data_IF_952904044854
#
_entry.id   IF_952904044854
#
_cell.length_a   1.000
_cell.length_b   1.000
_cell.length_c   1.000
_cell.angle_alpha   90.00
_cell.angle_beta   90.00
_cell.angle_gamma   90.00
#
_symmetry.space_group_name_H-M   'P 1'
#
loop_
_entity.id
_entity.type
_entity.pdbx_description
1 polymer ?
#
# COMPACT_ATOMS: atom_id res chain seq x y z
N UNK A 1 -11.30 29.79 4.85
CA UNK A 1 -10.12 28.78 4.61
C UNK A 1 -9.87 27.99 3.89
N UNK A 2 -8.76 28.77 2.70
CA UNK A 2 -7.92 27.86 2.09
C UNK A 2 -7.30 26.78 2.61
N UNK A 3 -7.84 25.50 2.41
CA UNK A 3 -6.69 24.14 2.82
C UNK A 3 -5.60 23.69 2.43
N UNK A 4 -4.28 24.59 2.88
CA UNK A 4 -3.10 24.63 2.12
C UNK A 4 -3.10 22.71 1.46
N UNK A 5 -2.77 22.70 -0.05
CA UNK A 5 -2.83 21.68 -0.38
C UNK A 5 -1.50 21.18 -0.78
N UNK A 6 -1.22 20.25 -0.64
CA UNK A 6 0.12 19.27 -0.71
C UNK A 6 0.07 18.18 -1.89
N UNK A 7 0.55 18.64 -2.54
CA UNK A 7 0.39 17.84 -4.20
C UNK A 7 2.20 17.91 -4.68
N UNK A 8 2.48 16.95 -5.33
CA UNK A 8 3.48 16.79 -5.69
C UNK A 8 3.33 16.69 -7.56
N UNK A 9 4.11 16.96 -8.52
CA UNK A 9 3.92 16.96 -9.87
C UNK A 9 4.02 16.22 -10.44
N UNK A 10 4.36 15.14 -11.17
CA UNK A 10 5.62 14.58 -12.13
C UNK A 10 6.39 15.15 -12.53
N UNK A 11 7.51 14.64 -12.26
CA UNK A 11 8.51 15.64 -13.37
C UNK A 11 8.78 15.53 -14.30
N UNK A 12 8.11 14.22 -14.74
CA UNK A 12 8.49 13.71 -16.64
C UNK A 12 7.11 14.74 -17.32
N UNK A 13 5.86 14.49 -16.78
CA UNK A 13 5.04 14.92 -17.97
C UNK A 13 4.11 16.34 -17.19
N UNK A 14 4.57 16.73 -16.32
CA UNK A 14 3.87 17.89 -15.27
C UNK A 14 2.52 17.33 -14.82
N UNK A 15 2.18 16.54 -14.75
CA UNK A 15 0.45 16.29 -14.43
C UNK A 15 0.62 16.04 -13.18
N UNK A 16 -0.78 16.52 -12.29
CA UNK A 16 -1.25 16.71 -11.27
C UNK A 16 -1.74 14.77 -10.92
N UNK A 17 -1.03 14.39 -10.19
CA UNK A 17 -1.61 12.54 -9.63
C UNK A 17 -3.01 13.05 -9.03
N UNK A 18 -3.85 11.47 -9.31
CA UNK A 18 -5.27 11.99 -8.93
C UNK A 18 -5.62 11.17 -8.07
N UNK A 19 -6.44 11.81 -6.78
CA UNK A 19 -7.01 11.16 -5.70
C UNK A 19 -7.12 9.71 -5.89
N UNK A 20 -7.11 9.00 -4.74
CA UNK A 20 -7.13 7.53 -4.57
C UNK A 20 -8.76 7.71 -4.51
N UNK A 21 -9.49 6.75 -5.35
CA UNK A 21 -10.65 6.88 -6.08
C UNK A 21 -10.93 5.23 -5.46
N UNK A 22 -12.06 4.34 -4.96
CA UNK A 22 -12.07 3.21 -4.64
C UNK A 22 -12.78 2.96 -6.62
N UNK A 23 -12.73 2.55 -7.17
CA UNK A 23 -12.66 2.45 -8.64
C UNK A 23 -13.19 0.66 -8.97
N UNK A 24 -12.51 0.01 -7.86
CA UNK A 24 -12.72 -1.62 -8.33
C UNK A 24 -13.61 -1.70 -7.62
N UNK A 25 -14.84 -2.46 -8.21
CA UNK A 25 -15.50 -3.41 -7.65
C UNK A 25 -15.47 -4.62 -6.68
N UNK A 26 -15.97 -4.93 -5.80
CA UNK A 26 -15.80 -6.11 -4.68
C UNK A 26 -15.02 -4.95 -3.66
N UNK A 27 -13.44 -4.73 -3.69
CA UNK A 27 -13.01 -4.25 -2.47
C UNK A 27 -14.04 -3.13 -1.94
N UNK A 28 -13.35 -3.10 -0.39
CA UNK A 28 -13.85 -2.35 0.75
C UNK A 28 -13.22 -0.78 0.85
N UNK A 29 -11.97 -0.51 0.33
CA UNK A 29 -11.47 0.02 -0.09
C UNK A 29 -9.74 0.31 -0.53
N UNK A 30 -9.43 1.35 -0.88
CA UNK A 30 -8.41 1.81 -1.84
C UNK A 30 -7.89 2.69 -0.54
N UNK A 31 -6.02 2.71 -0.70
CA UNK A 31 -4.98 2.80 0.11
C UNK A 31 -4.09 3.68 -1.15
N UNK A 32 -3.03 4.73 -0.59
CA UNK A 32 -1.89 4.85 -0.69
C UNK A 32 -1.02 3.41 -0.65
N UNK A 33 -0.05 3.22 -1.54
CA UNK A 33 0.62 1.71 -1.22
C UNK A 33 2.43 2.46 -0.62
N UNK A 34 2.76 2.68 -1.50
CA UNK A 34 4.07 3.54 -1.67
C UNK A 34 4.51 4.91 -1.52
N UNK A 35 3.35 5.55 -1.07
CA UNK A 35 3.61 6.93 -1.01
C UNK A 35 4.07 7.91 0.23
N UNK A 36 4.11 6.76 1.07
CA UNK A 36 4.24 7.42 2.64
C UNK A 36 5.62 6.44 3.23
N UNK A 37 6.49 7.41 3.91
CA UNK A 37 7.57 6.71 4.63
C UNK A 37 7.41 7.23 6.15
N UNK A 38 7.36 5.92 7.00
CA UNK A 38 6.64 5.83 8.42
C UNK A 38 8.10 6.27 9.32
N UNK A 39 8.27 7.21 10.40
CA UNK A 39 9.31 7.67 11.05
C UNK A 39 8.72 6.98 12.64
N UNK A 40 9.59 7.11 13.43
CA UNK A 40 9.34 7.45 15.25
C UNK A 40 10.03 8.74 15.77
N UNK A 41 10.06 9.70 14.40
CA UNK A 41 10.45 10.78 15.36
C UNK A 41 9.51 11.82 16.12
N UNK A 42 9.96 11.84 17.20
CA UNK A 42 9.18 13.20 18.04
C UNK A 42 8.91 14.42 18.14
N UNK A 43 10.18 14.82 18.44
CA UNK A 43 10.64 16.45 18.20
C UNK A 43 10.57 17.06 16.73
N UNK A 44 12.47 16.80 16.31
CA UNK A 44 12.76 17.13 15.36
C UNK A 44 12.58 15.97 13.92
N UNK A 45 12.52 16.21 12.69
CA UNK A 45 12.67 15.85 11.36
C UNK A 45 14.33 15.97 10.72
N UNK A 46 14.45 15.06 10.04
CA UNK A 46 15.83 15.26 9.13
C UNK A 46 15.66 16.46 8.27
N UNK A 47 16.37 17.04 7.58
CA UNK A 47 16.32 18.23 6.48
C UNK A 47 16.09 17.27 5.65
N UNK A 48 15.45 17.71 4.55
CA UNK A 48 14.87 16.69 3.43
C UNK A 48 16.13 16.76 2.32
N UNK A 49 17.29 17.21 2.25
CA UNK A 49 17.85 16.34 1.63
C UNK A 49 18.97 15.17 2.46
N UNK A 50 18.63 14.50 3.46
CA UNK A 50 18.72 13.69 4.05
C UNK A 50 17.93 12.61 3.41
N UNK A 51 18.74 11.93 2.81
CA UNK A 51 17.74 10.48 2.22
C UNK A 51 17.57 9.12 2.59
N UNK A 52 18.61 8.92 3.81
CA UNK A 52 18.58 8.04 4.67
C UNK A 52 18.24 8.36 6.13
N UNK A 53 17.43 7.88 6.70
CA UNK A 53 16.73 7.55 7.98
C UNK A 53 16.28 6.60 8.33
N UNK A 54 16.00 6.48 9.60
CA UNK A 54 14.98 5.09 10.68
C UNK A 54 13.68 4.93 9.93
N UNK A 55 13.58 4.12 9.80
CA UNK A 55 11.99 3.67 9.01
C UNK A 55 11.03 2.88 10.67
N UNK A 56 10.44 3.06 10.87
CA UNK A 56 9.78 2.52 11.89
C UNK A 56 9.56 0.99 11.03
N UNK A 57 9.51 0.10 12.11
CA UNK A 57 8.82 -1.46 12.25
C UNK A 57 7.58 -1.80 12.66
N UNK A 58 7.25 -0.91 13.77
CA UNK A 58 6.43 -0.80 14.47
C UNK A 58 5.05 -0.42 14.24
N UNK A 59 4.16 -0.41 13.07
CA UNK A 59 2.60 -0.01 13.33
C UNK A 59 2.01 0.93 14.33
N UNK A 60 1.83 1.95 14.04
CA UNK A 60 0.96 2.99 14.85
C UNK A 60 -0.10 2.52 15.48
N UNK A 61 -0.99 3.51 16.35
CA UNK A 61 -1.39 3.20 17.45
C UNK A 61 -2.94 4.19 16.70
N UNK A 62 -4.07 4.13 16.84
CA UNK A 62 -5.04 4.67 17.23
C UNK A 62 -4.73 5.80 17.63
N UNK A 63 -5.25 6.89 17.11
CA UNK A 63 -4.73 8.40 17.97
C UNK A 63 -3.64 8.72 18.25
N UNK A 64 -2.57 8.44 17.79
CA UNK A 64 -1.35 8.58 17.83
C UNK A 64 -1.16 9.78 16.99
N UNK A 65 -0.49 11.03 17.08
CA UNK A 65 0.27 11.54 16.16
C UNK A 65 1.43 11.30 16.04
N UNK A 66 1.72 11.03 14.27
CA UNK A 66 3.33 10.55 13.54
C UNK A 66 3.57 11.73 12.62
N UNK A 67 5.11 11.66 12.47
CA UNK A 67 5.52 12.21 11.40
C UNK A 67 6.28 11.17 10.65
N UNK A 68 6.08 11.80 9.24
CA UNK A 68 5.65 11.07 7.82
C UNK A 68 6.48 11.66 6.76
N UNK A 69 7.33 11.03 6.08
CA UNK A 69 7.44 11.63 4.64
C UNK A 69 7.00 11.40 3.48
N UNK A 70 6.17 11.82 2.82
CA UNK A 70 5.06 11.90 1.54
C UNK A 70 6.03 12.48 0.21
N UNK A 71 6.28 11.69 -0.86
CA UNK A 71 6.39 11.88 -2.41
C UNK A 71 5.23 11.98 -3.10
N UNK A 72 5.73 12.22 -4.46
CA UNK A 72 4.77 11.82 -5.45
C UNK A 72 4.22 10.30 -5.32
N UNK A 73 2.97 9.66 -5.70
CA UNK A 73 1.85 10.58 -6.21
C UNK A 73 1.08 11.06 -5.14
N UNK A 74 1.41 11.65 -4.30
CA UNK A 74 0.56 12.57 -2.87
C UNK A 74 -0.07 13.33 -3.49
N UNK A 75 -1.17 13.84 -3.13
CA UNK A 75 -2.09 14.28 -3.70
C UNK A 75 -3.40 14.72 -2.20
N UNK A 76 -3.10 15.38 -1.06
CA UNK A 76 -4.24 15.80 -0.27
C UNK A 76 -4.18 17.26 0.28
N UNK A 77 -4.96 17.30 0.63
CA UNK A 77 -5.09 18.87 1.44
C UNK A 77 -5.11 18.65 3.14
N UNK A 78 -4.64 19.64 3.58
CA UNK A 78 -4.86 19.62 5.23
C UNK A 78 -6.17 19.72 5.96
N UNK A 79 -6.22 18.64 6.79
CA UNK A 79 -7.83 18.38 7.19
C UNK A 79 -8.04 16.93 6.43
N UNK A 80 -7.56 16.57 5.17
CA UNK A 80 -8.86 15.50 4.77
C UNK A 80 -8.13 14.52 5.29
N UNK A 81 -8.87 13.23 4.86
CA UNK A 81 -8.74 11.95 5.61
C UNK A 81 -8.05 10.80 4.37
N UNK A 82 -7.05 9.99 4.26
CA UNK A 82 -6.68 9.12 3.17
C UNK A 82 -6.37 7.98 4.03
N UNK A 83 -6.06 6.60 3.34
CA UNK A 83 -5.39 5.18 3.81
C UNK A 83 -4.22 5.45 3.36
N UNK A 84 -3.69 4.10 3.87
CA UNK A 84 -2.19 4.45 3.39
C UNK A 84 -1.55 2.73 3.95
N UNK A 85 -1.23 1.76 2.97
CA UNK A 85 -0.32 0.82 3.62
C UNK A 85 0.53 0.86 4.29
N UNK A 86 0.71 0.25 5.86
CA UNK A 86 1.69 0.23 6.71
C UNK A 86 2.62 -0.75 6.05
N UNK A 87 3.94 -0.41 5.64
CA UNK A 87 4.90 -1.74 6.19
C UNK A 87 5.57 -1.63 6.29
N UNK A 88 6.29 -2.66 7.79
CA UNK A 88 7.68 -2.49 8.73
C UNK A 88 8.62 -2.19 7.61
N UNK A 89 9.51 -1.57 8.38
CA UNK A 89 10.93 -0.88 7.84
C UNK A 89 11.79 -1.64 6.70
N UNK A 90 11.68 -3.04 6.68
CA UNK A 90 12.95 -3.57 5.86
C UNK A 90 11.95 -4.50 4.40
N UNK A 91 10.61 -4.61 5.01
CA UNK A 91 9.70 -4.54 3.45
C UNK A 91 9.32 -3.43 3.13
N UNK A 92 9.55 -2.16 3.84
CA UNK A 92 9.57 -1.26 3.01
C UNK A 92 10.06 -0.39 2.23
N UNK A 93 11.42 -1.12 2.23
CA UNK A 93 12.66 -0.95 1.24
C UNK A 93 13.11 -2.27 0.49
N UNK A 94 12.77 -3.28 0.54
CA UNK A 94 12.80 -4.97 0.05
C UNK A 94 12.04 -5.53 -0.61
N UNK A 95 10.36 -4.94 -0.31
CA UNK A 95 9.60 -5.96 -0.12
C UNK A 95 9.38 -7.19 0.93
N UNK A 96 7.75 -7.51 0.49
CA UNK A 96 7.85 -8.60 1.48
C UNK A 96 8.21 -9.93 0.76
N UNK A 97 8.53 -10.35 -0.34
CA UNK A 97 9.31 -11.05 -1.37
C UNK A 97 10.73 -11.50 -0.27
N UNK A 98 11.23 -10.44 0.48
CA UNK A 98 12.60 -10.29 1.03
C UNK A 98 12.34 -10.54 2.40
N UNK A 99 11.58 -9.82 2.89
CA UNK A 99 10.80 -9.80 3.98
C UNK A 99 9.52 -10.33 4.56
N UNK A 100 8.81 -11.72 4.36
CA UNK A 100 7.32 -11.75 4.32
C UNK A 100 6.97 -12.34 5.75
N UNK A 101 7.88 -12.68 6.71
CA UNK A 101 7.78 -11.90 7.82
C UNK A 101 6.95 -10.92 8.33
N UNK A 102 7.57 -10.23 7.73
CA UNK A 102 6.82 -8.54 8.10
C UNK A 102 5.24 -8.17 7.39
N UNK A 103 5.12 -9.49 6.91
CA UNK A 103 3.01 -9.40 6.37
C UNK A 103 2.16 -9.16 7.66
N UNK A 104 2.57 -9.75 8.85
CA UNK A 104 1.51 -10.34 10.04
C UNK A 104 1.81 -8.85 10.72
N UNK A 105 2.88 -7.88 10.15
CA UNK A 105 2.76 -6.45 11.00
C UNK A 105 2.43 -5.62 10.26
N UNK A 106 2.06 -5.51 8.85
CA UNK A 106 1.67 -4.48 8.20
C UNK A 106 0.41 -4.46 8.28
N UNK A 107 -0.26 -3.10 7.73
CA UNK A 107 -1.23 -2.94 8.32
C UNK A 107 -1.99 -1.66 7.11
N UNK A 108 -3.60 -1.69 7.11
CA UNK A 108 -4.35 -0.63 6.49
C UNK A 108 -4.66 0.50 7.50
N UNK A 109 -3.86 1.58 7.33
CA UNK A 109 -3.98 2.54 8.00
C UNK A 109 -4.82 4.18 7.68
N UNK A 110 -5.84 4.26 8.49
CA UNK A 110 -6.80 5.86 8.20
C UNK A 110 -5.78 6.91 8.79
N UNK A 111 -5.37 7.77 7.89
CA UNK A 111 -4.83 9.09 8.83
C UNK A 111 -6.08 10.17 8.38
N UNK A 112 -5.64 11.27 9.16
CA UNK A 112 -5.83 12.87 8.64
C UNK A 112 -4.61 13.45 8.65
N UNK A 113 -4.76 13.93 7.20
CA UNK A 113 -3.03 14.78 6.98
C UNK A 113 -3.60 16.51 7.98
N UNK A 114 -3.01 16.20 9.25
CA UNK A 114 -3.02 17.33 10.40
C UNK A 114 -1.83 19.24 9.34
N UNK A 115 -0.71 19.17 9.40
CA UNK A 115 -0.12 20.01 8.97
C UNK A 115 1.19 19.72 8.04
N UNK A 116 1.90 20.76 7.24
CA UNK A 116 3.27 20.43 6.92
C UNK A 116 4.35 21.09 7.60
N UNK A 117 5.13 20.47 7.57
CA UNK A 117 6.59 20.54 8.35
C UNK A 117 7.27 20.95 7.87
N UNK A 118 7.80 20.42 6.57
CA UNK A 118 8.55 20.79 5.84
C UNK A 118 8.44 20.40 4.27
N UNK A 119 8.98 21.13 3.42
CA UNK A 119 8.46 20.78 2.03
C UNK A 119 10.17 21.46 0.86
N UNK A 120 9.40 20.33 0.17
CA UNK A 120 10.39 20.85 -1.49
C UNK A 120 9.89 20.20 -2.83
N UNK A 121 10.78 20.22 -3.79
CA UNK A 121 9.63 19.41 -5.03
C UNK A 121 9.32 18.07 -5.02
N UNK A 122 10.53 17.38 -4.22
CA UNK A 122 10.46 16.09 -4.67
C UNK A 122 9.15 15.32 -3.36
N UNK A 123 9.24 16.31 -1.92
CA UNK A 123 8.68 15.61 -1.05
C UNK A 123 8.49 16.37 0.13
N UNK A 124 7.91 15.58 1.38
CA UNK A 124 7.70 16.46 2.36
C UNK A 124 7.55 16.03 3.65
N UNK A 125 7.84 16.23 4.85
CA UNK A 125 7.49 16.03 6.14
C UNK A 125 6.40 16.38 6.73
N UNK A 126 5.25 15.61 7.40
CA UNK A 126 4.05 16.05 7.42
C UNK A 126 3.42 15.72 8.79
N UNK A 127 2.74 16.00 9.68
CA UNK A 127 2.13 15.52 10.86
C UNK A 127 0.79 14.88 10.25
N UNK A 128 0.63 13.43 10.99
CA UNK A 128 -0.67 13.11 10.54
C UNK A 128 -1.24 12.44 11.95
N UNK A 129 -2.74 12.39 11.89
CA UNK A 129 -3.19 11.58 12.91
C UNK A 129 -4.00 10.49 12.76
N UNK A 130 -3.22 9.34 13.40
CA UNK A 130 -3.87 8.10 13.23
C UNK A 130 -5.27 7.99 13.63
N UNK A 131 -6.46 7.58 12.72
CA UNK A 131 -7.62 7.54 13.25
C UNK A 131 -7.99 5.68 13.53
N UNK A 132 -7.55 5.06 12.36
CA UNK A 132 -7.90 3.66 12.38
C UNK A 132 -7.02 2.79 11.33
N UNK A 133 -6.57 1.65 12.83
CA UNK A 133 -5.55 0.53 11.88
C UNK A 133 -6.28 -0.43 11.98
N UNK A 134 -6.02 -1.29 10.34
CA UNK A 134 -6.25 -2.38 10.29
C UNK A 134 -5.44 -2.98 10.02
N UNK A 135 -4.78 -4.07 10.70
CA UNK A 135 -3.63 -5.30 10.59
C UNK A 135 -3.89 -6.07 9.13
N UNK A 136 -3.33 -6.65 8.66
CA UNK A 136 -3.74 -7.27 7.19
C UNK A 136 -4.24 -8.62 7.68
N UNK A 137 -3.45 -9.34 8.57
CA UNK A 137 -3.95 -10.77 9.03
C UNK A 137 -5.65 -10.52 9.43
N UNK A 138 -6.23 -9.37 10.09
CA UNK A 138 -7.67 -9.44 10.38
C UNK A 138 -8.73 -8.39 9.47
N UNK A 139 -8.54 -8.54 8.45
CA UNK A 139 -9.17 -8.27 7.05
C UNK A 139 -10.33 -9.08 7.22
N UNK A 140 -10.08 -10.03 7.17
CA UNK A 140 -11.18 -11.25 6.79
C UNK A 140 -12.09 -10.90 8.03
N UNK A 141 -11.82 -10.83 9.27
CA UNK A 141 -12.96 -10.58 10.08
C UNK A 141 -13.92 -9.19 10.32
N UNK A 142 -12.93 -8.45 9.66
CA UNK A 142 -13.51 -6.56 9.18
C UNK A 142 -14.49 -7.00 8.35
N UNK A 143 -14.12 -7.41 7.06
CA UNK A 143 -14.92 -7.40 5.91
C UNK A 143 -16.02 -8.47 5.53
N UNK A 144 -17.14 -8.09 5.48
CA UNK A 144 -18.06 -9.16 4.97
C UNK A 144 -17.23 -9.99 3.51
N UNK A 145 -17.47 -10.83 3.54
CA UNK A 145 -17.00 -12.09 2.23
C UNK A 145 -17.55 -12.17 0.93
N UNK A 146 -17.22 -11.69 0.33
CA UNK A 146 -17.66 -11.81 -1.67
C UNK A 146 -16.59 -12.54 -2.13
N UNK A 147 -17.95 -13.22 -3.29
CA UNK A 147 -17.27 -13.93 -4.55
C UNK A 147 -16.11 -12.97 -4.99
N UNK A 148 -14.77 -13.25 -5.93
CA UNK A 148 -14.57 -12.57 -6.48
C UNK A 148 -14.15 -13.39 -7.94
N UNK A 149 -14.18 -12.72 -8.68
CA UNK A 149 -13.95 -13.60 -10.13
C UNK A 149 -12.90 -12.01 -11.10
N UNK A 150 -12.02 -12.68 -12.22
CA UNK A 150 -11.25 -11.99 -12.82
C UNK A 150 -10.72 -11.10 -12.04
N UNK A 151 -9.80 -11.11 -11.15
CA UNK A 151 -8.74 -10.16 -9.79
C UNK A 151 -7.55 -10.24 -10.24
N UNK A 152 -7.62 -12.02 -11.02
CA UNK A 152 -5.97 -12.64 -11.02
C UNK A 152 -5.87 -12.27 -12.69
N UNK A 153 -6.33 -12.24 -13.47
CA UNK A 153 -6.58 -12.01 -14.74
C UNK A 153 -5.37 -11.17 -15.16
N UNK A 154 -5.30 -9.95 -14.73
CA UNK A 154 -4.15 -9.00 -15.35
C UNK A 154 -2.87 -9.75 -14.92
N UNK A 155 -2.72 -10.17 -14.26
CA UNK A 155 -1.24 -10.77 -13.96
C UNK A 155 -0.80 -11.62 -15.46
N UNK A 156 -1.29 -12.02 -16.65
CA UNK A 156 -1.67 -12.30 -17.51
C UNK A 156 -0.65 -11.96 -18.44
N UNK A 157 -0.65 -10.27 -18.41
CA UNK A 157 -0.10 -9.16 -19.46
C UNK A 157 1.29 -9.29 -18.90
N UNK A 158 2.09 -10.15 -17.77
CA UNK A 158 3.25 -10.27 -17.47
C UNK A 158 4.12 -11.53 -17.77
N UNK A 159 5.01 -11.47 -18.07
CA UNK A 159 5.97 -12.47 -18.44
C UNK A 159 6.06 -13.67 -17.62
N UNK A 160 6.48 -13.21 -16.21
CA UNK A 160 6.29 -14.25 -15.43
C UNK A 160 6.00 -13.74 -14.36
N UNK A 161 5.17 -13.86 -13.52
CA UNK A 161 4.38 -13.35 -11.78
C UNK A 161 5.85 -14.35 -10.79
N UNK A 162 5.94 -13.31 -10.24
CA UNK A 162 6.86 -14.27 -9.08
C UNK A 162 5.88 -14.32 -7.80
N UNK A 163 6.00 -15.17 -7.23
CA UNK A 163 5.36 -16.18 -6.07
C UNK A 163 6.22 -16.09 -5.11
N UNK A 164 5.99 -15.80 -3.61
CA UNK A 164 6.39 -15.76 -2.49
C UNK A 164 5.47 -16.41 -1.39
N UNK A 165 5.74 -17.51 -0.73
CA UNK A 165 5.01 -17.96 0.23
C UNK A 165 5.26 -18.23 1.71
N UNK A 166 4.36 -17.64 2.66
CA UNK A 166 4.84 -17.93 4.16
C UNK A 166 3.55 -17.99 4.72
N UNK A 167 4.21 -19.09 5.69
CA UNK A 167 2.96 -19.43 7.02
C UNK A 167 1.63 -19.97 5.91
N UNK A 168 0.78 -18.89 5.99
CA UNK A 168 -0.53 -19.33 5.27
C UNK A 168 -1.09 -18.15 4.39
N UNK A 169 0.56 -17.34 3.69
CA UNK A 169 0.26 -16.20 3.14
C UNK A 169 1.00 -17.12 1.68
N UNK A 170 0.44 -16.38 0.60
CA UNK A 170 0.69 -16.24 -0.80
C UNK A 170 1.06 -14.68 -1.18
N UNK A 171 2.10 -14.59 -1.71
CA UNK A 171 2.21 -12.87 -2.40
C UNK A 171 2.66 -13.39 -4.06
N UNK A 172 1.71 -13.04 -4.71
CA UNK A 172 1.92 -12.80 -6.07
C UNK A 172 2.38 -11.70 -6.36
N UNK A 173 2.96 -11.09 -7.20
CA UNK A 173 3.77 -10.02 -7.67
C UNK A 173 4.13 -9.82 -9.51
N UNK A 174 3.89 -9.23 -10.12
CA UNK A 174 3.93 -9.07 -11.72
C UNK A 174 4.44 -7.82 -11.82
N UNK A 175 5.35 -7.26 -12.58
CA UNK A 175 6.09 -6.74 -13.09
C UNK A 175 6.49 -6.07 -14.71
N UNK A 176 5.98 -4.76 -15.42
CA UNK A 176 6.68 -4.58 -16.71
C UNK A 176 8.55 -3.95 -16.34
N UNK A 177 9.30 -4.29 -16.08
CA UNK A 177 10.38 -3.61 -15.76
C UNK A 177 10.95 -2.60 -14.59
N UNK A 178 9.62 -2.84 -14.16
CA UNK A 178 9.56 -2.10 -12.09
C UNK A 178 8.68 -0.99 -12.38
N UNK A 179 8.73 -0.34 -13.70
CA UNK A 179 8.07 0.82 -14.02
C UNK A 179 6.21 0.52 -13.84
N UNK A 180 5.21 -0.54 -14.35
CA UNK A 180 4.14 -0.67 -14.14
C UNK A 180 3.99 -2.44 -13.36
N UNK A 181 3.44 -2.73 -12.59
CA UNK A 181 2.97 -3.83 -11.84
C UNK A 181 1.91 -4.01 -10.95
N UNK A 182 1.77 -5.15 -10.85
CA UNK A 182 0.26 -5.64 -9.78
C UNK A 182 1.20 -6.39 -8.98
N UNK A 183 0.29 -6.64 -7.82
CA UNK A 183 0.70 -8.09 -6.25
C UNK A 183 -0.75 -8.11 -6.10
N UNK A 184 -0.89 -9.67 -5.45
CA UNK A 184 -1.97 -10.03 -4.72
C UNK A 184 -1.57 -10.22 -3.51
N UNK A 185 -1.95 -10.40 -1.96
CA UNK A 185 -1.59 -11.18 -1.15
C UNK A 185 -2.81 -11.68 -0.84
N UNK A 186 -2.60 -12.84 -0.69
CA UNK A 186 -3.55 -13.94 -0.52
C UNK A 186 -3.51 -14.77 0.65
N UNK A 187 -4.32 -15.26 1.41
CA UNK A 187 -4.47 -15.77 2.28
C UNK A 187 -5.40 -16.90 2.50
N UNK A 188 -4.55 -18.27 2.38
CA UNK A 188 -4.86 -19.76 2.57
C UNK A 188 -5.52 -19.78 4.04
N UNK A 189 -6.67 -19.78 4.22
CA UNK A 189 -7.68 -19.84 5.41
C UNK A 189 -9.04 -21.35 5.09
N UNK A 190 -8.89 -22.19 5.95
CA UNK A 190 -9.96 -23.32 6.23
C UNK A 190 -10.18 -24.25 4.44
N UNK A 191 -9.48 -23.90 3.68
CA UNK A 191 -9.40 -25.13 2.21
C UNK A 191 -10.17 -23.69 1.43
N UNK A 192 -9.71 -22.25 1.81
CA UNK A 192 -10.40 -21.21 0.44
C UNK A 192 -9.02 -20.72 0.76
N UNK A 193 -8.77 -20.09 -0.42
CA UNK A 193 -7.94 -18.70 -0.87
C UNK A 193 -8.86 -17.52 -0.83
N UNK A 194 -8.51 -16.74 0.11
CA UNK A 194 -8.85 -15.19 0.19
C UNK A 194 -7.82 -14.26 -0.19
N UNK A 195 -8.29 -13.73 -1.33
CA UNK A 195 -7.79 -12.43 -1.44
C UNK A 195 -7.72 -11.58 -0.51
N UNK A 196 -6.66 -10.53 0.04
CA UNK A 196 -6.30 -9.68 1.48
C UNK A 196 -6.68 -8.42 1.02
N UNK A 197 -5.30 -8.44 0.09
CA UNK A 197 -5.32 -6.72 -0.54
C UNK A 197 -4.35 -7.08 -2.38
N UNK A 198 -4.32 -6.24 -3.04
CA UNK A 198 -4.32 -6.01 -4.61
C UNK A 198 -3.49 -4.55 -4.45
N UNK A 199 -2.61 -4.81 -5.05
CA UNK A 199 -2.08 -3.62 -5.41
C UNK A 199 -1.93 -2.95 -7.08
N UNK A 200 -1.90 -2.11 -7.61
CA UNK A 200 -1.00 -1.75 -8.91
C UNK A 200 -0.51 -0.91 -8.98
N UNK A 201 0.69 -0.64 -9.47
CA UNK A 201 1.67 0.79 -9.53
C UNK A 201 1.61 1.04 -10.93
N UNK A 202 1.68 2.04 -11.34
CA UNK A 202 2.23 2.99 -12.69
C UNK A 202 3.04 4.42 -12.22
N UNK A 203 3.23 4.72 -13.70
CA UNK A 203 3.72 6.01 -13.50
C UNK A 203 2.90 7.48 -12.96
N UNK A 204 1.85 6.89 -12.58
CA UNK A 204 1.22 8.50 -11.98
C UNK A 204 0.28 7.87 -10.76
N UNK A 205 0.35 6.33 -10.44
CA UNK A 205 -0.94 6.25 -8.84
C UNK A 205 0.16 4.56 -8.86
N UNK A 206 -0.25 4.74 -7.54
CA UNK A 206 0.26 3.50 -6.50
C UNK A 206 -0.87 3.57 -5.19
N UNK A 207 -0.93 2.09 -5.62
CA UNK A 207 -2.52 1.97 -4.90
C UNK A 207 -2.53 0.72 -4.29
N UNK A 208 -3.52 0.43 -3.34
CA UNK A 208 -3.36 -0.92 -2.70
C UNK A 208 -5.06 -1.08 -2.70
N UNK A 209 -6.09 -1.93 -2.71
CA UNK A 209 -6.90 -1.99 -2.62
C UNK A 209 -7.27 -3.43 -1.85
N UNK A 210 -8.30 -3.14 -0.31
CA UNK A 210 -8.10 -4.06 -0.22
C UNK A 210 -9.83 -4.70 0.46
N UNK A 211 -9.93 -6.33 0.85
CA UNK A 211 -11.42 -7.08 0.49
C UNK A 211 -10.99 -8.16 1.38
N UNK A 212 -12.06 -8.74 1.38
CA UNK A 212 -11.90 -9.89 1.69
C UNK A 212 -12.95 -10.86 0.80
N UNK A 213 -12.05 -11.08 -0.35
CA UNK A 213 -12.53 -11.50 -1.73
C UNK A 213 -12.07 -12.92 -1.76
N UNK A 214 -13.35 -13.70 -1.66
CA UNK A 214 -12.94 -15.23 -2.06
C UNK A 214 -12.18 -15.86 -3.85
N UNK A 215 -11.45 -16.12 -3.96
CA UNK A 215 -10.51 -16.16 -5.06
C UNK A 215 -11.45 -17.76 -5.24
N UNK A 216 -11.56 -17.70 -6.83
CA UNK A 216 -11.97 -19.17 -7.52
C UNK A 216 -10.97 -19.93 -7.40
N UNK A 217 -10.61 -21.33 -7.20
CA UNK A 217 -9.21 -22.20 -7.28
C UNK A 217 -8.88 -22.55 -8.53
N UNK A 218 -9.64 -22.27 -9.55
CA UNK A 218 -9.08 -22.67 -11.29
C UNK A 218 -7.74 -21.14 -10.94
N UNK A 219 -8.30 -19.72 -10.76
CA UNK A 219 -7.57 -18.61 -10.82
C UNK A 219 -6.12 -18.53 -10.44
N UNK A 220 -6.36 -19.10 -9.23
CA UNK A 220 -4.99 -19.62 -8.12
C UNK A 220 -4.31 -20.40 -8.47
N UNK A 221 -4.52 -21.72 -9.55
CA UNK A 221 -4.17 -22.73 -9.56
C UNK A 221 -3.70 -22.08 -11.23
N UNK A 222 -4.23 -21.37 -11.97
CA UNK A 222 -3.22 -20.69 -13.66
C UNK A 222 -2.50 -19.73 -12.95
N UNK A 223 -2.38 -18.82 -11.83
CA UNK A 223 -1.30 -18.17 -11.60
C UNK A 223 -0.10 -18.74 -10.67
N UNK A 224 -0.29 -20.14 -9.87
CA UNK A 224 0.52 -20.32 -9.78
C UNK A 224 1.86 -21.41 -10.96
N UNK A 225 0.62 -22.03 -11.70
CA UNK A 225 1.50 -22.45 -13.00
C UNK A 225 1.71 -21.45 -13.62
N UNK A 226 1.76 -20.35 -13.63
CA UNK A 226 2.07 -19.07 -14.43
C UNK A 226 3.30 -18.96 -13.61
N UNK A 227 3.32 -19.07 -12.30
CA UNK A 227 4.62 -18.52 -11.59
C UNK A 227 5.63 -19.34 -11.56
N UNK A 228 5.64 -20.70 -11.86
CA UNK A 228 6.60 -21.93 -12.03
C UNK A 228 7.33 -22.16 -13.04
N UNK A 229 7.04 -21.46 -14.46
CA UNK A 229 7.71 -21.58 -16.00
C UNK A 229 8.53 -20.22 -16.38
#
# INVERSE_FOLDING_TARGET
>A
MEFDNLTFICSACKQVPEKNLNDKKGFEMVAYEDVMEWSNFSQDVPDLSIRNWERTSIPPIAGEMKKVQVHFPFNMSVGEKFWTLFRPALSSFNGWEEHPNEIDSSAIIKCSFESIISKNEERAWINIKIEEVIRLERITDKFTQKDGEEYLGYFKFFRKPCRTEYNDWILFQASAQGDLGVWALVKKFKCKTIMVAYGEWEFHSDRVYCGNILLPENEINELIELSET
#
